data_IF_381299253317
#
_entry.id   IF_381299253317
#
_cell.length_a   1.000
_cell.length_b   1.000
_cell.length_c   1.000
_cell.angle_alpha   90.00
_cell.angle_beta   90.00
_cell.angle_gamma   90.00
#
_symmetry.space_group_name_H-M   'P 1'
#
loop_
_entity.id
_entity.type
_entity.pdbx_description
1 polymer ?
#
# COMPACT_ATOMS: atom_id res chain seq x y z
N UNK A 1 41.13 49.44 29.40
CA UNK A 1 40.48 49.61 30.90
C UNK A 1 40.06 48.10 31.60
N UNK A 2 40.60 48.16 33.07
CA UNK A 2 39.90 48.68 34.03
C UNK A 2 38.76 47.43 34.42
N UNK A 3 38.46 46.93 35.44
CA UNK A 3 38.61 46.43 36.75
C UNK A 3 38.74 45.24 37.37
N UNK A 4 39.82 44.42 38.36
CA UNK A 4 40.35 44.34 39.29
C UNK A 4 39.09 43.73 40.26
N UNK A 5 39.13 42.38 40.77
CA UNK A 5 39.71 42.04 42.22
C UNK A 5 39.46 40.49 42.70
N UNK A 6 39.88 39.55 42.52
CA UNK A 6 41.09 39.46 43.96
C UNK A 6 40.63 39.31 45.33
N UNK A 7 40.56 37.88 46.06
CA UNK A 7 40.19 37.69 47.27
C UNK A 7 40.20 36.03 47.50
N UNK A 8 41.38 35.51 47.59
CA UNK A 8 42.01 35.16 49.20
C UNK A 8 41.52 34.42 50.24
N UNK A 9 41.77 33.55 50.53
CA UNK A 9 41.77 32.71 52.16
C UNK A 9 42.32 31.24 51.88
N UNK A 10 43.64 31.04 52.11
CA UNK A 10 43.94 30.23 53.46
C UNK A 10 43.14 28.79 53.57
N UNK A 11 43.55 27.76 54.01
CA UNK A 11 44.90 26.68 54.42
C UNK A 11 44.72 25.84 54.63
N UNK A 12 45.89 24.63 55.04
CA UNK A 12 46.12 23.38 54.35
C UNK A 12 45.67 22.64 55.70
N UNK A 13 45.95 21.41 55.40
CA UNK A 13 46.61 20.10 56.05
C UNK A 13 45.97 19.22 56.69
N UNK A 14 45.90 18.06 56.82
CA UNK A 14 46.38 16.78 57.24
C UNK A 14 45.59 15.99 58.05
N UNK A 15 46.15 14.47 57.43
CA UNK A 15 46.12 13.36 58.13
C UNK A 15 45.03 12.09 58.21
N UNK A 16 45.46 11.29 57.92
CA UNK A 16 44.99 9.83 57.98
C UNK A 16 44.44 9.61 59.85
N UNK A 17 43.52 9.13 60.23
CA UNK A 17 42.92 8.36 60.97
C UNK A 17 42.67 7.19 61.18
N UNK A 18 43.44 6.12 60.92
CA UNK A 18 42.51 4.74 60.66
C UNK A 18 41.36 4.58 62.09
N UNK A 19 39.93 3.64 62.17
CA UNK A 19 39.44 3.43 62.92
C UNK A 19 38.32 2.19 62.51
N UNK A 20 38.37 1.06 62.41
CA UNK A 20 37.21 -0.37 62.57
C UNK A 20 36.54 0.23 63.63
N UNK A 21 35.27 -0.13 63.43
CA UNK A 21 34.13 -1.30 63.96
C UNK A 21 32.68 -0.81 63.70
N UNK A 22 32.85 -2.41 63.57
CA UNK A 22 31.61 -3.14 62.86
C UNK A 22 29.94 -2.37 62.70
N UNK A 23 29.46 -2.22 62.87
CA UNK A 23 27.62 -2.19 62.74
C UNK A 23 26.95 -2.96 61.67
N UNK A 24 26.60 -3.93 62.28
CA UNK A 24 25.30 -4.57 61.02
C UNK A 24 24.21 -4.36 61.34
N UNK A 25 23.49 -3.76 59.82
CA UNK A 25 22.16 -3.00 60.19
C UNK A 25 21.68 -4.12 58.75
N UNK A 26 20.10 -4.06 59.06
CA UNK A 26 19.18 -5.34 58.52
C UNK A 26 18.63 -5.07 56.97
N UNK A 27 18.69 -5.76 55.89
CA UNK A 27 17.93 -5.20 55.24
C UNK A 27 17.16 -4.16 54.76
N UNK A 28 17.62 -4.21 53.27
CA UNK A 28 16.16 -3.63 52.23
C UNK A 28 16.72 -4.49 50.76
N UNK A 29 16.22 -5.65 50.59
CA UNK A 29 16.42 -5.99 48.90
C UNK A 29 15.10 -5.15 47.95
N UNK A 30 15.50 -4.01 47.59
CA UNK A 30 14.86 -2.98 46.88
C UNK A 30 14.65 -3.80 45.42
N UNK A 31 13.63 -4.58 45.25
CA UNK A 31 12.80 -5.10 43.80
C UNK A 31 13.13 -3.87 43.04
N UNK A 32 13.53 -3.75 41.79
CA UNK A 32 12.89 -3.14 41.42
C UNK A 32 11.74 -3.70 40.59
N UNK A 33 10.97 -2.63 40.12
CA UNK A 33 9.45 -2.86 39.66
C UNK A 33 10.09 -3.76 37.90
N UNK A 34 9.90 -4.77 37.78
CA UNK A 34 9.33 -5.66 36.77
C UNK A 34 8.62 -4.57 35.44
N UNK A 35 9.21 -3.87 34.76
CA UNK A 35 8.46 -3.67 33.31
C UNK A 35 7.48 -4.35 33.20
N UNK A 36 6.31 -4.03 33.08
CA UNK A 36 5.23 -4.32 32.80
C UNK A 36 4.98 -4.05 31.12
N UNK A 37 4.93 -5.27 30.56
CA UNK A 37 5.17 -5.36 29.03
C UNK A 37 3.91 -4.56 28.65
N UNK A 38 4.97 -3.26 27.74
CA UNK A 38 3.70 -2.54 27.46
C UNK A 38 2.72 -3.54 26.19
N UNK A 39 2.10 -2.76 26.74
CA UNK A 39 0.16 -3.57 25.59
C UNK A 39 1.21 -3.53 24.06
N UNK A 40 1.14 -4.33 23.18
CA UNK A 40 1.48 -3.94 21.59
C UNK A 40 0.58 -3.37 21.39
N UNK A 41 0.67 -2.25 20.72
CA UNK A 41 -0.18 -1.51 20.34
C UNK A 41 -0.93 -2.50 18.85
N UNK A 42 -2.07 -2.93 18.46
CA UNK A 42 -3.07 -3.18 17.85
C UNK A 42 -2.61 -3.14 16.69
N UNK A 43 -1.78 -2.32 15.71
CA UNK A 43 -1.39 -1.92 14.85
C UNK A 43 -0.90 -2.86 14.15
N UNK A 44 -0.22 -4.02 14.73
CA UNK A 44 0.67 -5.12 14.29
C UNK A 44 0.33 -6.35 13.96
N UNK A 45 -1.73 -6.28 13.52
CA UNK A 45 -1.83 -7.20 12.83
C UNK A 45 -3.20 -7.39 11.85
N UNK A 46 -2.96 -5.95 10.86
CA UNK A 46 -3.27 -5.78 9.85
C UNK A 46 -2.07 -6.72 8.45
N UNK A 47 -1.92 -7.69 9.15
CA UNK A 47 -0.97 -8.40 7.91
C UNK A 47 -1.97 -8.86 6.89
N UNK A 48 -1.90 -8.46 5.90
CA UNK A 48 -3.09 -8.84 4.36
C UNK A 48 -2.88 -10.22 3.99
N UNK A 49 -3.79 -11.03 4.67
CA UNK A 49 -3.74 -12.39 4.51
C UNK A 49 -4.04 -12.42 3.04
N UNK A 50 -3.32 -13.14 2.30
CA UNK A 50 -2.82 -13.56 1.15
C UNK A 50 -3.78 -15.01 1.19
N UNK A 51 -4.71 -14.88 0.24
CA UNK A 51 -5.75 -16.45 0.27
C UNK A 51 -5.54 -16.49 -1.36
N UNK A 52 -5.37 -17.91 -1.82
CA UNK A 52 -5.56 -18.28 -3.25
C UNK A 52 -6.75 -18.66 -3.53
N UNK A 53 -7.54 -17.77 -4.03
CA UNK A 53 -8.87 -18.13 -5.26
C UNK A 53 -8.47 -18.32 -5.93
N UNK A 54 -9.50 -19.60 -6.65
CA UNK A 54 -9.98 -20.21 -7.96
C UNK A 54 -10.76 -18.60 -8.58
N UNK A 55 -10.00 -18.29 -9.69
CA UNK A 55 -11.09 -17.23 -10.56
C UNK A 55 -11.30 -18.16 -11.76
N UNK A 56 -12.90 -18.67 -12.42
CA UNK A 56 -13.45 -19.07 -13.23
C UNK A 56 -13.79 -18.00 -14.34
N UNK A 57 -12.78 -18.16 -15.61
CA UNK A 57 -13.39 -17.75 -16.36
C UNK A 57 -14.35 -17.88 -17.22
N UNK A 58 -14.85 -17.15 -18.55
CA UNK A 58 -15.99 -17.45 -18.95
C UNK A 58 -16.06 -18.54 -20.06
N UNK A 59 -14.65 -19.13 -20.54
CA UNK A 59 -14.53 -19.85 -21.07
C UNK A 59 -13.71 -21.24 -20.44
N UNK A 60 -14.51 -21.73 -19.17
CA UNK A 60 -13.89 -22.56 -18.02
C UNK A 60 -12.81 -22.92 -17.69
N UNK A 61 -11.87 -21.57 -18.21
CA UNK A 61 -10.39 -21.55 -17.82
C UNK A 61 -9.91 -21.33 -16.00
N UNK A 62 -9.68 -21.81 -15.15
CA UNK A 62 -9.47 -21.78 -14.11
C UNK A 62 -8.00 -21.07 -13.71
N UNK A 63 -8.07 -20.20 -12.88
CA UNK A 63 -6.57 -19.58 -12.90
C UNK A 63 -6.83 -19.19 -10.80
N UNK A 64 -5.73 -20.06 -10.73
CA UNK A 64 -5.35 -19.66 -9.02
C UNK A 64 -4.59 -18.42 -8.85
N UNK A 65 -5.27 -18.09 -8.30
CA UNK A 65 -4.41 -16.43 -8.25
C UNK A 65 -4.22 -16.24 -6.58
N UNK A 66 -3.12 -15.34 -6.28
CA UNK A 66 -2.82 -15.20 -4.89
C UNK A 66 -3.92 -13.90 -4.64
N UNK A 67 -4.88 -13.58 -4.01
CA UNK A 67 -5.72 -12.04 -3.52
C UNK A 67 -5.80 -12.04 -2.09
N UNK A 68 -4.56 -10.42 -2.26
CA UNK A 68 -4.78 -9.63 -0.48
C UNK A 68 -6.58 -9.83 -0.38
N UNK A 69 -6.95 -9.74 1.10
CA UNK A 69 -8.37 -9.51 1.30
C UNK A 69 -8.44 -7.97 1.23
N UNK A 70 -8.93 -7.90 0.31
CA UNK A 70 -9.30 -5.79 0.05
C UNK A 70 -10.49 -6.00 0.97
N UNK A 71 -10.74 -4.89 1.54
CA UNK A 71 -11.41 -4.18 2.33
C UNK A 71 -12.86 -3.88 1.24
N UNK A 72 -13.88 -4.43 1.51
CA UNK A 72 -15.08 -4.27 0.70
C UNK A 72 -15.36 -3.66 0.55
N UNK A 73 -14.77 -2.21 -1.36
CA UNK A 73 -14.94 -1.33 -1.77
C UNK A 73 -16.71 -1.13 -1.95
N UNK A 74 -17.58 -0.63 -2.05
CA UNK A 74 -18.85 -0.10 -2.70
C UNK A 74 -17.98 0.17 -4.17
N UNK A 75 -17.39 1.46 -4.38
CA UNK A 75 -17.04 1.63 -5.71
C UNK A 75 -15.40 2.13 -5.68
N UNK A 76 -14.88 1.45 -6.89
CA UNK A 76 -13.73 1.91 -7.70
C UNK A 76 -13.70 3.15 -8.40
N UNK A 77 -12.88 3.80 -8.67
CA UNK A 77 -12.96 4.80 -9.91
C UNK A 77 -11.72 3.81 -10.77
N UNK A 78 -12.00 3.53 -11.96
CA UNK A 78 -11.49 3.00 -13.13
C UNK A 78 -10.78 4.11 -13.97
N UNK A 79 -9.47 4.51 -14.73
CA UNK A 79 -9.29 5.68 -15.36
C UNK A 79 -8.53 4.52 -16.60
N UNK A 80 -9.04 5.15 -17.64
CA UNK A 80 -8.29 4.28 -18.53
C UNK A 80 -7.66 6.03 -19.92
N UNK A 81 -6.23 5.43 -20.05
CA UNK A 81 -5.25 6.38 -20.54
C UNK A 81 -4.96 5.84 -22.04
N UNK A 82 -5.06 6.77 -22.68
CA UNK A 82 -4.52 6.34 -23.93
C UNK A 82 -3.23 6.66 -24.04
N UNK A 83 -1.91 5.97 -24.22
CA UNK A 83 -0.82 6.05 -24.80
C UNK A 83 -0.49 6.25 -26.60
N UNK A 84 0.32 7.12 -26.58
CA UNK A 84 0.93 7.51 -28.01
C UNK A 84 -0.11 8.74 -28.82
N UNK A 85 -0.32 8.13 -29.78
CA UNK A 85 -1.53 8.83 -30.31
C UNK A 85 -2.46 8.52 -30.78
N UNK A 86 -3.10 7.44 -30.05
CA UNK A 86 -4.23 6.13 -30.84
C UNK A 86 -5.39 6.68 -30.08
N UNK A 87 -6.52 6.10 -31.01
CA UNK A 87 -8.06 6.44 -30.50
C UNK A 87 -8.62 4.94 -30.36
N UNK A 88 -9.47 4.91 -29.09
CA UNK A 88 -9.64 3.64 -29.13
C UNK A 88 -11.08 3.66 -28.10
N UNK A 89 -11.83 3.13 -28.84
CA UNK A 89 -13.41 2.69 -28.43
C UNK A 89 -13.37 1.48 -26.81
N UNK A 90 -13.80 1.53 -25.93
CA UNK A 90 -13.47 1.01 -24.49
C UNK A 90 -14.81 0.37 -24.68
N UNK A 91 -15.19 -1.08 -24.12
CA UNK A 91 -16.73 -1.74 -24.03
C UNK A 91 -15.86 -2.54 -22.15
N UNK A 92 -17.08 -2.15 -21.49
CA UNK A 92 -17.24 -3.28 -20.46
C UNK A 92 -18.30 -3.92 -20.27
N UNK A 93 -18.23 -5.54 -20.10
CA UNK A 93 -19.28 -6.31 -20.23
C UNK A 93 -19.86 -6.70 -21.53
N UNK A 94 -18.96 -5.97 -22.69
CA UNK A 94 -19.72 -5.95 -24.36
C UNK A 94 -20.58 -4.46 -24.14
N UNK A 95 -20.20 -3.64 -23.33
CA UNK A 95 -21.12 -2.28 -23.19
C UNK A 95 -20.77 -1.09 -23.16
N UNK A 96 -20.61 -0.44 -24.55
CA UNK A 96 -19.58 0.93 -24.80
C UNK A 96 -19.46 1.65 -24.06
N UNK A 97 -18.16 2.00 -23.26
CA UNK A 97 -18.60 3.18 -22.47
C UNK A 97 -17.68 4.28 -22.95
N UNK A 98 -16.70 4.11 -23.20
CA UNK A 98 -16.41 5.64 -24.32
C UNK A 98 -15.92 4.74 -25.52
N UNK A 99 -15.58 5.76 -26.54
CA UNK A 99 -15.35 5.90 -27.93
C UNK A 99 -14.99 6.36 -28.62
N UNK A 100 -14.07 5.88 -29.50
CA UNK A 100 -12.45 6.30 -30.09
C UNK A 100 -13.04 7.68 -30.40
N UNK A 101 -14.23 8.32 -31.30
CA UNK A 101 -14.20 9.28 -31.93
C UNK A 101 -14.85 10.47 -31.11
N UNK A 102 -14.02 10.11 -29.33
CA UNK A 102 -13.94 11.34 -28.40
C UNK A 102 -12.71 12.12 -28.38
N UNK A 103 -12.38 13.21 -28.67
CA UNK A 103 -11.43 13.78 -28.73
C UNK A 103 -10.46 13.49 -26.76
N UNK A 104 -11.54 12.67 -26.23
CA UNK A 104 -10.78 12.94 -24.32
C UNK A 104 -9.98 11.44 -24.78
N UNK A 105 -8.73 11.87 -24.39
CA UNK A 105 -7.69 10.74 -24.04
C UNK A 105 -7.91 9.92 -23.19
N UNK A 106 -8.01 10.53 -21.94
CA UNK A 106 -8.46 10.24 -20.56
C UNK A 106 -10.08 9.88 -20.61
N UNK A 107 -10.44 8.75 -19.88
CA UNK A 107 -11.72 8.27 -19.68
C UNK A 107 -11.92 8.25 -18.26
N UNK A 108 -12.84 8.41 -17.34
CA UNK A 108 -12.57 7.69 -16.32
C UNK A 108 -14.23 7.09 -15.85
N UNK A 109 -14.36 6.35 -14.97
CA UNK A 109 -15.73 5.89 -14.55
C UNK A 109 -16.02 5.14 -13.29
N UNK A 110 -16.87 4.96 -12.53
CA UNK A 110 -16.71 4.33 -11.13
C UNK A 110 -17.56 2.73 -11.43
N UNK A 111 -17.02 2.20 -10.78
CA UNK A 111 -17.49 0.49 -10.96
C UNK A 111 -17.58 0.38 -9.90
N UNK A 112 -18.32 -0.78 -8.98
CA UNK A 112 -18.58 -1.19 -8.10
C UNK A 112 -17.20 -2.76 -7.97
N UNK A 113 -16.68 -2.69 -7.00
CA UNK A 113 -15.64 -3.42 -6.84
C UNK A 113 -16.07 -5.56 -7.59
N UNK A 114 -15.59 -5.78 -8.28
CA UNK A 114 -15.74 -7.14 -9.39
C UNK A 114 -15.13 -7.40 -10.18
N UNK A 115 -15.08 -8.27 -10.80
CA UNK A 115 -14.49 -8.85 -12.71
C UNK A 115 -15.13 -8.25 -13.31
N UNK A 116 -14.77 -7.59 -14.03
CA UNK A 116 -15.37 -7.37 -15.72
C UNK A 116 -14.61 -8.00 -16.70
N UNK A 117 -15.34 -7.87 -17.71
CA UNK A 117 -14.97 -8.08 -18.93
C UNK A 117 -14.44 -6.75 -19.79
N UNK A 118 -13.52 -6.54 -20.08
CA UNK A 118 -12.27 -5.05 -20.63
C UNK A 118 -12.36 -5.65 -22.46
N UNK A 119 -12.91 -4.93 -23.23
CA UNK A 119 -12.47 -4.90 -24.49
C UNK A 119 -11.95 -3.50 -24.94
N UNK A 120 -10.96 -3.34 -25.31
CA UNK A 120 -10.18 -2.31 -25.86
C UNK A 120 -9.87 -1.84 -27.69
N UNK A 121 -10.83 -1.49 -28.06
CA UNK A 121 -10.48 -1.74 -29.99
C UNK A 121 -10.27 -0.24 -30.87
N UNK A 122 -9.91 -0.11 -31.81
CA UNK A 122 -9.69 1.10 -32.75
C UNK A 122 -11.30 2.12 -32.63
N UNK A 123 -11.07 2.39 -34.25
CA UNK A 123 -12.56 2.95 -34.43
C UNK A 123 -13.74 2.37 -34.96
N UNK A 124 -13.29 0.92 -35.29
CA UNK A 124 -14.47 -0.36 -35.36
C UNK A 124 -14.07 -1.26 -34.30
N UNK A 125 -15.64 -1.89 -34.06
CA UNK A 125 -15.51 -3.09 -33.16
C UNK A 125 -14.22 -4.23 -33.32
N UNK A 126 -14.02 -4.41 -34.68
CA UNK A 126 -13.29 -5.61 -35.60
C UNK A 126 -11.90 -5.36 -35.20
N UNK A 127 -12.07 -3.93 -34.73
CA UNK A 127 -10.28 -3.67 -34.89
C UNK A 127 -9.74 -3.72 -33.37
N UNK A 128 -9.84 -5.17 -32.69
CA UNK A 128 -9.60 -5.35 -31.14
C UNK A 128 -7.84 -5.50 -31.24
N UNK A 129 -7.75 -4.79 -30.18
CA UNK A 129 -6.38 -4.01 -29.65
C UNK A 129 -5.74 -5.64 -28.52
N UNK A 130 -6.80 -5.27 -27.52
CA UNK A 130 -6.66 -6.26 -26.57
C UNK A 130 -7.85 -6.37 -25.86
N UNK A 131 -8.35 -7.80 -25.23
CA UNK A 131 -9.32 -8.07 -24.48
C UNK A 131 -8.72 -9.33 -23.51
N UNK A 132 -10.13 -9.08 -22.54
CA UNK A 132 -9.34 -9.84 -21.12
C UNK A 132 -10.46 -9.54 -19.89
N UNK A 133 -9.94 -10.54 -18.94
CA UNK A 133 -10.91 -9.47 -17.68
C UNK A 133 -9.82 -8.77 -16.72
N UNK A 134 -10.56 -8.13 -16.05
CA UNK A 134 -10.42 -7.07 -15.59
C UNK A 134 -10.97 -7.07 -13.59
N UNK A 135 -10.01 -7.81 -12.67
CA UNK A 135 -10.39 -7.94 -11.35
C UNK A 135 -10.56 -6.62 -10.86
N UNK A 136 -11.60 -5.41 -10.50
CA UNK A 136 -11.53 -4.02 -9.71
C UNK A 136 -11.50 -4.62 -8.38
N UNK A 137 -10.98 -3.65 -7.10
CA UNK A 137 -10.62 -4.22 -5.81
C UNK A 137 -10.22 -5.39 -5.44
N UNK A 138 -9.07 -5.65 -6.60
CA UNK A 138 -8.60 -7.05 -5.82
C UNK A 138 -7.46 -6.09 -4.86
N UNK A 139 -6.74 -4.91 -4.68
CA UNK A 139 -5.78 -4.30 -4.10
C UNK A 139 -6.46 -3.23 -2.76
N UNK A 140 -5.89 -2.74 -2.42
CA UNK A 140 -6.06 -1.50 -1.50
C UNK A 140 -6.24 -0.27 -2.58
N UNK A 141 -6.10 0.08 -3.91
CA UNK A 141 -6.03 0.89 -4.38
C UNK A 141 -7.40 1.71 -5.03
N UNK A 142 -7.94 2.57 -4.77
CA UNK A 142 -9.48 3.21 -4.44
C UNK A 142 -9.50 3.91 -6.28
N UNK A 143 -8.39 3.80 -6.72
CA UNK A 143 -8.12 4.10 -8.47
C UNK A 143 -7.27 3.14 -8.89
N UNK A 144 -8.09 2.31 -10.24
CA UNK A 144 -7.57 1.45 -11.23
C UNK A 144 -6.68 2.86 -12.05
N UNK A 145 -5.94 2.43 -12.93
CA UNK A 145 -5.42 3.09 -14.02
C UNK A 145 -5.31 1.57 -14.89
N UNK A 146 -5.74 2.05 -16.17
CA UNK A 146 -5.57 1.29 -17.52
C UNK A 146 -4.85 1.77 -18.26
N UNK A 147 -3.88 1.77 -18.19
CA UNK A 147 -2.77 2.23 -20.26
C UNK A 147 -3.41 1.37 -20.97
N UNK A 148 -3.25 1.88 -22.71
CA UNK A 148 -3.69 1.19 -23.75
C UNK A 148 -3.27 1.96 -24.36
N UNK A 149 -2.62 1.24 -26.15
CA UNK A 149 -2.46 1.45 -27.00
C UNK A 149 -2.44 0.52 -27.91
N UNK A 150 -2.45 0.41 -28.99
CA UNK A 150 -2.49 -0.17 -30.68
C UNK A 150 -1.30 -1.19 -30.40
N UNK A 151 -0.21 -0.76 -30.00
CA UNK A 151 0.81 -1.55 -30.56
C UNK A 151 1.14 -2.35 -28.91
N UNK A 152 0.65 -1.73 -27.84
CA UNK A 152 0.89 -2.36 -26.40
C UNK A 152 -0.26 -2.80 -25.99
N UNK A 153 -0.65 -2.89 -26.06
CA UNK A 153 -2.51 -3.92 -25.73
C UNK A 153 -2.76 -3.03 -24.25
N UNK A 154 -3.54 -3.36 -23.42
CA UNK A 154 -3.68 -3.15 -21.88
C UNK A 154 -2.97 -3.44 -21.12
N UNK A 155 -2.58 -2.15 -20.54
CA UNK A 155 -1.28 -2.19 -19.15
C UNK A 155 -2.48 -1.69 -18.07
N UNK A 156 -2.31 -2.49 -16.89
CA UNK A 156 -3.25 -2.38 -15.37
C UNK A 156 -2.11 -1.94 -14.51
N UNK A 157 -1.83 -0.86 -13.77
CA UNK A 157 -1.03 -0.15 -12.65
C UNK A 157 -1.36 -0.78 -11.62
N UNK A 158 -0.51 -1.76 -11.00
CA UNK A 158 -0.85 -2.24 -9.54
C UNK A 158 -0.51 -4.00 -9.48
N UNK A 159 -1.43 -5.02 -8.77
CA UNK A 159 -1.50 -5.98 -8.65
C UNK A 159 -1.37 -6.75 -10.27
N UNK A 160 -0.62 -7.41 -10.46
CA UNK A 160 -0.23 -7.97 -11.92
C UNK A 160 -1.45 -8.88 -12.55
N UNK A 161 -2.39 -9.73 -11.26
CA UNK A 161 -3.42 -10.30 -11.35
C UNK A 161 -4.74 -9.78 -11.82
N UNK A 162 -4.68 -8.23 -11.79
CA UNK A 162 -5.79 -7.69 -12.15
C UNK A 162 -6.06 -7.49 -13.53
N UNK A 163 -4.92 -7.72 -14.26
CA UNK A 163 -5.54 -8.11 -15.46
C UNK A 163 -4.89 -9.40 -16.54
N UNK A 164 -6.15 -9.64 -16.80
CA UNK A 164 -5.87 -11.18 -17.26
C UNK A 164 -6.32 -11.23 -18.98
N UNK A 165 -5.37 -11.31 -19.60
CA UNK A 165 -5.70 -11.34 -21.31
C UNK A 165 -5.94 -12.52 -21.80
N UNK A 166 -6.54 -12.57 -23.14
CA UNK A 166 -7.28 -13.46 -23.65
C UNK A 166 -6.03 -14.32 -24.36
#
# INVERSE_FOLDING_TARGET
MKRTRQGWGRAPRSRLGLMVTAGLALLTTGALPSPSPAPVAAEALHAGITIYIPIELPDGTIIIAPRRQAVPRREVQVQFIAEGSDWASIYIDGRLRFNAFNTRRNYTLRLPAGGYRLQVTGTSRFDVWDSGYLDIGRNDANIVIVRYSKTGGVQVQGDPYMWLPD
#
